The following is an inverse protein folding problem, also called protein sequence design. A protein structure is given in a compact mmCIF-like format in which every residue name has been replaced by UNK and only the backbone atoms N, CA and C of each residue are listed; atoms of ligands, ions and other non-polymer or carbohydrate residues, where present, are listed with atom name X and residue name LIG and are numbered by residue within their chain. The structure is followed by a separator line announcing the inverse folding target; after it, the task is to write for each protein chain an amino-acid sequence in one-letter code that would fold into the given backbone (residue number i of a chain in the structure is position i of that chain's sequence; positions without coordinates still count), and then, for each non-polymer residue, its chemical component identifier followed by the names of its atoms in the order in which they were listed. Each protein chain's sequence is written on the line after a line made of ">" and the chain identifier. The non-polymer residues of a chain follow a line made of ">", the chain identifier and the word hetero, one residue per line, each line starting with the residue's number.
data_IF_604137898752
#
_entry.id   IF_604137898752
#
_cell.length_a   1.000
_cell.length_b   1.000
_cell.length_c   1.000
_cell.angle_alpha   90.00
_cell.angle_beta   90.00
_cell.angle_gamma   90.00
#
_symmetry.space_group_name_H-M   'P 1'
#
loop_
_entity.id
_entity.type
_entity.pdbx_description
1 polymer ?
#
# COMPACT_ATOMS: atom_id res chain seq x y z
N UNK A 1 2.82 14.10 -0.43
CA UNK A 1 2.81 12.24 -0.38
C UNK A 1 3.37 11.16 -1.71
N UNK A 2 2.69 11.23 -2.40
CA UNK A 2 3.42 10.54 -3.82
C UNK A 2 4.93 10.56 -3.83
N UNK A 3 5.69 11.96 -4.03
CA UNK A 3 7.54 11.96 -3.23
C UNK A 3 7.70 11.36 -2.78
N UNK A 4 7.31 11.13 -0.97
CA UNK A 4 7.83 10.62 -0.28
C UNK A 4 7.59 9.01 -0.43
N UNK A 5 6.61 8.70 -0.98
CA UNK A 5 6.30 6.78 -1.50
C UNK A 5 7.32 6.89 -2.50
N UNK A 6 7.49 6.74 -3.91
CA UNK A 6 8.08 6.71 -4.56
C UNK A 6 10.01 6.67 -3.96
N UNK A 7 10.34 8.00 -2.70
CA UNK A 7 11.59 7.96 -2.25
C UNK A 7 11.64 6.55 -1.73
N UNK A 8 10.99 6.29 -0.76
CA UNK A 8 11.07 5.55 0.68
C UNK A 8 11.13 4.21 -0.36
N UNK A 9 10.52 3.58 -1.82
CA UNK A 9 10.39 2.45 -2.63
C UNK A 9 11.69 2.23 -3.11
N UNK A 10 12.18 3.98 -3.90
CA UNK A 10 13.39 3.77 -4.14
C UNK A 10 14.73 3.42 -3.45
N UNK A 11 14.75 3.91 -1.92
CA UNK A 11 15.41 3.35 -1.02
C UNK A 11 15.15 1.94 -0.48
N UNK A 12 14.14 1.89 -0.71
CA UNK A 12 14.06 0.50 -0.08
C UNK A 12 15.07 -0.86 -1.48
N UNK A 13 14.41 -0.75 -2.50
CA UNK A 13 15.23 -1.33 -3.46
C UNK A 13 17.13 -0.97 -3.64
N UNK A 14 17.51 -0.20 -3.00
CA UNK A 14 18.65 -0.07 -3.24
C UNK A 14 19.00 -0.02 -2.10
N UNK A 15 18.86 -0.26 -1.10
CA UNK A 15 19.05 -0.65 0.46
C UNK A 15 18.39 -0.65 1.06
N UNK A 16 18.04 -2.27 1.20
CA UNK A 16 17.16 -3.13 1.71
C UNK A 16 17.03 -3.59 3.51
N UNK A 17 18.52 -2.86 3.88
CA UNK A 17 18.10 -3.36 5.09
C UNK A 17 19.17 -4.73 5.73
N UNK A 18 19.90 -4.52 6.60
CA UNK A 18 20.68 -5.97 7.26
C UNK A 18 19.97 -6.94 7.96
N UNK A 19 18.24 -6.68 7.94
CA UNK A 19 17.63 -7.83 8.60
C UNK A 19 16.38 -8.13 7.40
N UNK A 20 16.77 -7.95 6.23
CA UNK A 20 16.15 -8.89 5.49
C UNK A 20 16.82 -9.85 4.72
N UNK A 21 17.73 -10.04 5.27
CA UNK A 21 18.66 -11.30 4.22
C UNK A 21 18.15 -11.08 2.93
N UNK A 22 19.01 -10.32 2.05
CA UNK A 22 18.73 -9.70 0.60
C UNK A 22 17.77 -8.78 0.38
N UNK A 23 17.32 -9.52 -0.64
CA UNK A 23 15.95 -8.21 -1.55
C UNK A 23 14.63 -8.87 -0.65
N UNK A 24 13.87 -7.94 -0.03
CA UNK A 24 13.09 -7.76 0.92
C UNK A 24 11.84 -8.55 -0.12
N UNK A 25 11.68 -7.72 -0.83
CA UNK A 25 10.56 -8.36 -1.87
C UNK A 25 10.28 -9.56 -2.51
N UNK A 26 11.57 -10.39 -2.30
CA UNK A 26 11.31 -11.86 -2.19
C UNK A 26 11.13 -12.97 -1.26
N UNK A 27 12.30 -12.41 -0.21
CA UNK A 27 12.82 -13.13 1.10
C UNK A 27 11.69 -12.80 2.13
N UNK A 28 11.10 -11.72 2.00
CA UNK A 28 9.83 -10.86 3.49
C UNK A 28 8.80 -10.93 3.04
N UNK A 29 8.11 -11.38 1.89
CA UNK A 29 6.84 -11.30 2.08
C UNK A 29 5.54 -12.20 1.98
N UNK A 30 4.80 -11.12 2.91
CA UNK A 30 3.74 -11.65 3.67
C UNK A 30 4.19 -10.86 5.71
N UNK A 31 5.60 -10.73 5.63
CA UNK A 31 6.15 -10.48 6.96
C UNK A 31 6.59 -9.58 6.87
N UNK A 32 6.18 -8.35 6.09
CA UNK A 32 7.00 -6.80 5.42
C UNK A 32 6.87 -6.16 7.08
N UNK A 33 5.80 -6.31 7.77
CA UNK A 33 6.21 -5.69 9.27
C UNK A 33 6.75 -6.21 10.18
N UNK A 34 7.47 -7.49 10.42
CA UNK A 34 7.75 -7.67 10.88
C UNK A 34 9.66 -6.76 10.89
N UNK A 35 10.33 -6.43 10.02
CA UNK A 35 11.57 -6.34 9.53
C UNK A 35 11.31 -4.92 9.89
N UNK A 36 12.40 -4.28 10.47
CA UNK A 36 12.34 -2.56 10.70
C UNK A 36 12.91 -1.72 9.35
N UNK A 37 13.33 -2.37 8.53
CA UNK A 37 13.55 -1.56 7.31
C UNK A 37 12.61 -2.04 6.58
N UNK A 38 12.06 -2.31 6.23
CA UNK A 38 10.26 -2.33 5.48
C UNK A 38 9.40 -1.79 5.80
N UNK A 39 9.10 -1.70 7.33
CA UNK A 39 8.24 -0.85 7.96
C UNK A 39 7.93 0.57 7.66
N UNK A 40 9.13 1.55 7.01
CA UNK A 40 9.01 2.80 6.19
C UNK A 40 8.24 2.68 5.27
N UNK A 41 8.33 1.61 3.86
CA UNK A 41 7.83 1.69 3.24
C UNK A 41 6.35 0.98 2.96
N UNK A 42 5.94 -0.01 4.06
CA UNK A 42 4.38 0.20 4.28
C UNK A 42 3.95 1.40 4.66
N UNK A 43 4.47 1.97 5.96
CA UNK A 43 3.80 2.98 6.41
C UNK A 43 3.73 4.23 5.18
N UNK A 44 4.67 4.21 4.45
CA UNK A 44 4.61 5.60 3.43
C UNK A 44 3.62 5.25 1.88
N UNK A 45 3.01 3.73 2.25
CA UNK A 45 1.99 3.17 0.96
C UNK A 45 0.91 3.34 1.71
N UNK A 46 0.76 3.25 2.86
CA UNK A 46 -0.71 3.19 3.88
C UNK A 46 -0.64 5.33 4.01
N UNK A 47 0.65 5.62 4.12
CA UNK A 47 -0.11 7.17 3.76
C UNK A 47 -0.16 7.89 2.66
N UNK A 48 0.41 7.12 1.40
CA UNK A 48 -0.32 7.28 -0.11
C UNK A 48 -1.25 7.67 -0.23
N UNK A 49 -1.66 5.57 0.27
CA UNK A 49 -3.85 5.66 -0.28
C UNK A 49 -4.87 6.80 0.76
N UNK A 50 -4.30 7.16 1.98
CA UNK A 50 -4.78 8.34 2.54
C UNK A 50 -5.12 9.32 1.86
N UNK A 51 -3.50 10.17 1.16
CA UNK A 51 -3.67 11.09 0.40
C UNK A 51 -4.43 11.16 -1.06
N UNK A 52 -4.26 10.23 -1.49
CA UNK A 52 -5.02 9.75 -2.56
C UNK A 52 -6.64 9.51 -2.74
N UNK A 53 -7.24 9.43 -1.27
CA UNK A 53 -8.58 9.23 -0.90
C UNK A 53 -9.16 10.67 -0.37
N UNK A 54 -7.97 11.99 -0.36
CA UNK A 54 -8.83 12.99 0.20
C UNK A 54 -8.93 13.75 -1.54
N UNK A 55 -8.24 13.07 -3.28
CA UNK A 55 -9.51 13.47 -4.26
C UNK A 55 -10.20 12.79 -4.27
N UNK A 56 -11.49 13.42 -4.18
CA UNK A 56 -12.79 12.94 -4.50
C UNK A 56 -13.31 12.24 -5.92
N UNK A 57 -12.44 12.07 -6.54
CA UNK A 57 -12.74 11.37 -7.82
C UNK A 57 -13.45 9.99 -7.89
N UNK A 58 -14.02 9.12 -8.62
CA UNK A 58 -13.56 7.67 -9.12
C UNK A 58 -12.39 7.61 -9.42
N UNK A 59 -11.49 7.83 -10.11
CA UNK A 59 -9.95 7.33 -10.69
C UNK A 59 -9.03 7.11 -9.61
N UNK A 60 -9.35 8.25 -8.57
CA UNK A 60 -8.50 8.24 -7.19
C UNK A 60 -9.18 6.98 -6.48
N UNK A 61 -9.89 6.65 -6.70
CA UNK A 61 -10.51 5.17 -6.06
C UNK A 61 -9.74 4.24 -6.91
N UNK A 62 -9.89 4.26 -7.58
CA UNK A 62 -9.57 2.77 -8.40
C UNK A 62 -7.75 2.65 -8.19
N UNK A 63 -7.08 4.13 -8.49
CA UNK A 63 -5.66 4.19 -8.49
C UNK A 63 -5.43 4.24 -6.38
N UNK A 64 -6.28 4.37 -5.69
CA UNK A 64 -6.13 3.72 -4.06
C UNK A 64 -6.44 2.55 -4.37
N UNK A 65 -6.93 1.72 -4.65
CA UNK A 65 -7.38 0.41 -4.38
C UNK A 65 -6.28 -0.78 -4.94
N UNK A 66 -5.38 -0.34 -6.12
CA UNK A 66 -4.17 -0.96 -6.17
C UNK A 66 -3.64 -1.26 -4.83
N UNK A 67 -3.58 -0.28 -4.55
CA UNK A 67 -2.28 -0.07 -2.83
C UNK A 67 -2.16 -0.99 -1.99
N UNK A 68 -3.65 -0.82 -1.40
CA UNK A 68 -3.92 -2.14 -0.03
C UNK A 68 -3.79 -3.74 -0.81
N UNK A 69 -4.13 -4.07 -1.96
CA UNK A 69 -3.71 -5.69 -2.53
C UNK A 69 -2.20 -6.08 -2.67
N UNK A 70 -1.25 -5.06 -3.10
CA UNK A 70 0.29 -5.16 -3.16
C UNK A 70 0.74 -4.89 -1.38
N UNK A 71 -0.17 -3.91 -0.80
CA UNK A 71 0.14 -4.14 0.85
C UNK A 71 -0.55 -5.57 1.80
N UNK A 72 -1.12 -5.79 1.28
CA UNK A 72 -1.86 -6.87 1.42
C UNK A 72 -0.77 -8.68 1.22
N UNK A 73 -0.27 -8.38 -0.14
CA UNK A 73 0.71 -9.79 -0.39
C UNK A 73 1.85 -9.28 0.65
N UNK A 74 2.11 -8.20 0.50
CA UNK A 74 3.83 -7.77 1.23
C UNK A 74 3.13 -8.15 2.87
N UNK A 75 2.31 -8.00 3.63
CA UNK A 75 1.65 -8.03 4.94
C UNK A 75 0.57 -9.14 5.27
N UNK A 76 0.57 -9.56 5.41
CA UNK A 76 -0.96 -10.83 5.06
C UNK A 76 -1.21 -10.58 6.37
N UNK A 77 -0.43 -9.79 7.60
CA UNK A 77 -1.31 -10.37 8.84
C UNK A 77 -2.10 -8.72 9.14
N UNK A 78 -1.39 -8.00 8.27
CA UNK A 78 -2.67 -6.82 7.92
C UNK A 78 -2.58 -5.41 9.36
N UNK A 79 -1.28 -5.72 9.26
CA UNK A 79 -0.67 -4.53 10.81
C UNK A 79 -0.87 -3.33 10.57
N UNK A 80 -1.63 -3.04 9.44
CA UNK A 80 -1.77 -1.54 9.29
C UNK A 80 -3.95 -1.14 8.84
N UNK A 81 -4.24 -2.63 8.65
CA UNK A 81 -5.86 -2.52 8.88
C UNK A 81 -6.42 -2.02 7.65
N UNK A 82 -5.24 -2.29 6.69
CA UNK A 82 -5.54 -2.24 5.06
C UNK A 82 -6.62 -2.92 4.80
N UNK A 83 -6.87 -3.95 5.29
CA UNK A 83 -8.13 -4.68 4.42
C UNK A 83 -9.51 -4.08 4.89
N UNK A 84 -9.51 -3.45 5.56
CA UNK A 84 -11.04 -2.81 6.00
C UNK A 84 -10.85 -1.70 5.05
N UNK A 85 -9.77 -0.78 4.12
CA UNK A 85 -9.97 0.14 3.22
C UNK A 85 -10.16 -0.64 2.36
N UNK A 86 -9.50 -1.19 1.70
CA UNK A 86 -9.43 -2.06 0.73
C UNK A 86 -11.23 -2.40 0.45
N UNK A 87 -11.70 -3.26 1.51
CA UNK A 87 -13.23 -3.23 1.36
C UNK A 87 -14.02 -2.41 1.26
N UNK A 88 -13.53 -1.06 1.90
CA UNK A 88 -14.29 0.03 1.92
C UNK A 88 -14.51 1.00 0.31
N UNK A 89 -13.24 0.80 -0.31
CA UNK A 89 -13.13 1.20 -1.65
C UNK A 89 -13.45 0.24 -2.29
N UNK A 90 -13.66 -0.96 -2.18
CA UNK A 90 -14.68 -1.70 -3.57
C UNK A 90 -16.11 -1.57 -3.75
N UNK A 91 -16.26 -1.30 -2.58
CA UNK A 91 -18.10 -0.51 -2.15
C UNK A 91 -18.69 0.43 -2.71
N UNK A 92 -16.93 0.92 -2.43
CA UNK A 92 -17.00 3.24 -3.41
C UNK A 92 -17.17 2.97 -4.89
N UNK A 93 -16.44 2.16 -5.46
CA UNK A 93 -16.55 1.76 -7.03
C UNK A 93 -17.57 1.05 -7.32
N UNK A 94 -17.74 0.20 -7.13
CA UNK A 94 -18.95 -0.43 -7.33
C UNK A 94 -20.50 0.45 -7.28
N UNK A 95 -20.43 1.24 -6.36
CA UNK A 95 -21.61 2.15 -6.29
C UNK A 95 -21.37 3.56 -7.25
N UNK A 96 -19.98 4.21 -7.66
CA UNK A 96 -19.66 4.59 -8.74
C UNK A 96 -19.95 4.09 -10.04
N UNK A 97 -19.83 2.74 -10.13
CA UNK A 97 -20.19 2.05 -11.70
C UNK A 97 -21.43 1.75 -11.73
N UNK A 98 -22.39 1.65 -10.93
CA UNK A 98 -24.01 1.76 -11.02
C UNK A 98 -24.45 3.32 -10.88
N UNK A 99 -23.69 4.21 -10.79
CA UNK A 99 -24.28 5.65 -11.16
C UNK A 99 -24.22 6.13 -12.49
N UNK A 100 -23.23 5.52 -13.19
CA UNK A 100 -23.51 5.75 -14.62
C UNK A 100 -24.48 5.34 -15.56
N UNK A 101 -25.14 6.35 -15.98
CA UNK A 101 -26.59 5.74 -16.88
C UNK A 101 -25.94 5.31 -18.53
#
# INVERSE_FOLDING_TARGET
>A
MARLTIRKDTKLHANPGDDTDGNPFDNTVGLFWFFKSTCPYMQARHDYITAILNVRTGEAVEIALREPLEMLRLCLADNLGVRSQERRLQLRLARHDLAVP
#
